data_IF_492783115966
#
_entry.id   IF_492783115966
#
_cell.length_a   1.000
_cell.length_b   1.000
_cell.length_c   1.000
_cell.angle_alpha   90.00
_cell.angle_beta   90.00
_cell.angle_gamma   90.00
#
_symmetry.space_group_name_H-M   'P 1'
#
loop_
_entity.id
_entity.type
_entity.pdbx_description
1 polymer ?
#
# COMPACT_ATOMS: atom_id res chain seq x y z
N UNK A 1 -10.48 14.37 -26.47
CA UNK A 1 -10.39 14.42 -24.87
C UNK A 1 -9.38 14.66 -23.88
N UNK A 2 -10.02 15.72 -23.23
CA UNK A 2 -8.41 16.74 -22.83
C UNK A 2 -8.39 16.25 -21.44
N UNK A 3 -9.18 15.93 -20.38
CA UNK A 3 -9.31 15.43 -19.31
C UNK A 3 -9.82 13.70 -19.04
N UNK A 4 -9.55 12.86 -18.00
CA UNK A 4 -9.24 12.09 -17.38
C UNK A 4 -9.89 12.21 -16.09
N UNK A 5 -11.41 11.00 -15.05
CA UNK A 5 -11.43 11.26 -13.97
C UNK A 5 -11.06 9.66 -13.79
N UNK A 6 -10.02 9.88 -12.47
CA UNK A 6 -9.78 8.72 -12.00
C UNK A 6 -10.39 8.59 -10.51
N UNK A 7 -10.71 7.50 -9.93
CA UNK A 7 -11.68 7.12 -9.07
C UNK A 7 -10.92 5.75 -8.26
N UNK A 8 -11.18 5.58 -7.32
CA UNK A 8 -10.13 4.13 -6.62
C UNK A 8 -10.93 2.82 -7.26
N UNK A 9 -10.52 2.00 -7.16
CA UNK A 9 -10.94 0.62 -7.10
C UNK A 9 -10.57 -0.69 -6.33
N UNK A 10 -11.92 -0.39 -5.04
CA UNK A 10 -11.41 -1.01 -3.73
C UNK A 10 -11.54 -2.45 -4.04
N UNK A 11 -10.85 -3.48 -3.79
CA UNK A 11 -10.45 -4.75 -3.54
C UNK A 11 -9.97 -5.21 -2.24
N UNK A 12 -10.57 -5.71 -1.10
CA UNK A 12 -10.70 -5.49 0.45
C UNK A 12 -9.10 -6.80 0.31
N UNK A 13 -9.17 -7.93 -0.60
CA UNK A 13 -8.19 -9.13 -0.69
C UNK A 13 -6.66 -7.86 -1.09
N UNK A 14 -7.02 -7.55 -2.28
CA UNK A 14 -5.55 -6.69 -3.06
C UNK A 14 -5.31 -6.13 -2.04
N UNK A 15 -6.21 -4.84 -1.47
CA UNK A 15 -6.15 -3.74 -0.78
C UNK A 15 -4.84 -4.23 0.71
N UNK A 16 -5.56 -5.24 1.06
CA UNK A 16 -4.49 -5.76 2.37
C UNK A 16 -3.44 -6.63 1.72
N UNK A 17 -3.49 -7.50 0.89
CA UNK A 17 -2.18 -8.41 0.56
C UNK A 17 -1.37 -8.10 -0.63
N UNK A 18 -2.09 -7.32 -1.24
CA UNK A 18 -1.07 -6.58 -2.69
C UNK A 18 -0.57 -6.04 -2.31
N UNK A 19 0.46 -5.65 -3.70
CA UNK A 19 2.05 -5.01 -3.56
C UNK A 19 1.53 -3.75 -4.13
N UNK A 20 2.44 -2.52 -3.08
CA UNK A 20 2.50 -1.34 -3.17
C UNK A 20 2.87 -1.31 -4.90
N UNK A 21 2.20 -0.41 -5.61
CA UNK A 21 3.36 -0.17 -7.22
C UNK A 21 4.61 0.05 -7.16
N UNK A 22 5.01 1.13 -5.93
CA UNK A 22 6.27 1.19 -6.02
C UNK A 22 6.85 0.69 -5.27
N UNK A 23 6.60 -0.35 -5.22
CA UNK A 23 8.03 -1.71 -4.28
C UNK A 23 8.98 -2.16 -5.28
N UNK A 24 9.44 -2.33 -4.76
CA UNK A 24 10.69 -3.27 -5.32
C UNK A 24 10.14 -4.58 -6.32
N UNK A 25 8.86 -5.04 -5.34
CA UNK A 25 8.66 -6.53 -6.13
C UNK A 25 7.71 -6.42 -7.45
N UNK A 26 7.07 -4.91 -7.39
CA UNK A 26 6.73 -4.84 -8.91
C UNK A 26 7.52 -4.55 -9.72
N UNK A 27 8.18 -3.76 -9.42
CA UNK A 27 9.30 -2.98 -9.94
C UNK A 27 10.24 -4.19 -10.86
N UNK A 28 10.24 -5.79 -10.04
CA UNK A 28 11.04 -6.72 -10.96
C UNK A 28 10.35 -7.57 -11.59
N UNK A 29 9.26 -7.82 -10.90
CA UNK A 29 8.16 -8.51 -11.48
C UNK A 29 7.31 -8.56 -12.72
N UNK A 30 6.66 -7.31 -12.54
CA UNK A 30 5.60 -6.66 -13.22
C UNK A 30 6.23 -5.75 -14.39
N UNK A 31 7.43 -5.11 -14.28
CA UNK A 31 7.93 -4.23 -15.01
C UNK A 31 8.32 -4.92 -16.67
N UNK A 32 8.83 -6.06 -16.86
CA UNK A 32 9.06 -7.02 -18.07
C UNK A 32 7.28 -7.14 -18.13
N UNK A 33 6.16 -7.55 -17.90
CA UNK A 33 5.62 -7.87 -18.25
C UNK A 33 4.32 -6.62 -18.70
N UNK A 34 4.27 -5.89 -17.93
CA UNK A 34 3.36 -4.41 -17.72
C UNK A 34 3.73 -3.30 -18.66
N UNK A 35 5.08 -3.67 -18.73
CA UNK A 35 6.10 -2.11 -19.79
C UNK A 35 6.38 -1.26 -18.62
N UNK A 36 7.47 -0.74 -18.95
CA UNK A 36 7.66 0.62 -18.20
C UNK A 36 6.93 1.72 -18.13
N UNK A 37 6.29 2.32 -19.23
CA UNK A 37 5.26 3.57 -19.21
C UNK A 37 4.12 3.27 -18.28
N UNK A 38 3.64 2.28 -18.75
CA UNK A 38 2.28 1.70 -17.87
C UNK A 38 2.76 1.20 -16.44
N UNK A 39 3.84 0.94 -15.83
CA UNK A 39 4.14 1.00 -14.38
C UNK A 39 4.63 2.37 -13.62
N UNK A 40 4.64 2.94 -14.63
CA UNK A 40 4.79 4.27 -14.12
C UNK A 40 3.73 5.31 -13.78
N UNK A 41 2.67 5.07 -14.90
CA UNK A 41 1.61 5.61 -15.41
C UNK A 41 1.03 5.04 -13.69
N UNK A 42 0.85 3.68 -13.34
CA UNK A 42 0.04 3.47 -12.27
C UNK A 42 1.00 3.87 -11.27
N UNK A 43 2.08 3.85 -10.72
CA UNK A 43 2.62 4.64 -9.23
C UNK A 43 2.25 5.75 -9.32
N UNK A 44 2.09 7.05 -10.25
CA UNK A 44 1.55 8.17 -10.87
C UNK A 44 0.12 8.16 -9.48
N UNK A 45 -0.36 7.25 -10.70
CA UNK A 45 -2.13 6.86 -10.34
C UNK A 45 -2.12 6.49 -8.69
N UNK A 46 -1.87 5.79 -8.28
CA UNK A 46 -1.91 5.59 -6.87
C UNK A 46 -1.00 6.17 -5.68
N UNK A 47 -0.15 7.17 -6.42
CA UNK A 47 0.25 8.40 -5.61
C UNK A 47 -0.89 9.44 -5.46
N UNK A 48 -1.39 9.59 -6.44
CA UNK A 48 -2.68 10.72 -6.32
C UNK A 48 -3.87 10.49 -5.50
N UNK A 49 -4.25 9.08 -5.66
CA UNK A 49 -5.27 8.68 -4.77
C UNK A 49 -5.09 8.11 -3.68
N UNK A 50 -3.68 8.14 -2.90
CA UNK A 50 -3.22 8.56 -1.81
C UNK A 50 -3.40 9.40 -1.42
N UNK A 51 -3.66 10.90 -2.35
CA UNK A 51 -3.44 11.87 -1.12
C UNK A 51 -4.98 12.24 -1.35
N UNK A 52 -5.82 12.04 -2.70
CA UNK A 52 -7.28 11.75 -2.88
C UNK A 52 -8.09 10.49 -2.99
N UNK A 53 -8.58 10.44 -1.95
CA UNK A 53 -9.24 9.12 -1.84
C UNK A 53 -10.34 9.40 -2.74
N UNK A 54 -11.11 10.02 -2.82
CA UNK A 54 -12.76 10.67 -3.58
C UNK A 54 -11.74 10.55 -4.83
N UNK A 55 -10.87 10.28 -5.25
CA UNK A 55 -10.05 10.11 -6.77
C UNK A 55 -9.84 11.19 -7.32
N UNK A 56 -9.18 11.69 -8.60
CA UNK A 56 -8.59 12.57 -8.92
C UNK A 56 -8.89 13.02 -10.68
N UNK A 57 -8.44 14.47 -10.81
CA UNK A 57 -9.07 14.64 -12.25
C UNK A 57 -7.79 14.83 -13.04
N UNK A 58 -7.31 14.43 -14.34
CA UNK A 58 -6.20 14.39 -14.55
C UNK A 58 -5.93 14.92 -16.24
N UNK A 59 -5.84 15.98 -16.40
CA UNK A 59 -5.37 16.56 -17.74
C UNK A 59 -4.47 15.72 -18.74
N UNK A 60 -4.85 14.63 -19.71
CA UNK A 60 -4.49 14.30 -20.64
C UNK A 60 -2.69 14.72 -21.25
N UNK A 61 -2.85 16.10 -21.56
CA UNK A 61 -1.84 16.49 -22.19
C UNK A 61 -0.64 16.34 -21.41
N UNK A 62 -1.05 17.42 -19.82
CA UNK A 62 0.01 17.67 -19.01
C UNK A 62 0.68 16.19 -18.73
N UNK A 63 -0.30 15.19 -18.29
CA UNK A 63 0.47 13.59 -17.65
C UNK A 63 1.13 13.12 -18.67
N UNK A 64 0.89 13.40 -20.38
CA UNK A 64 1.64 12.57 -21.71
C UNK A 64 2.87 13.24 -21.07
N UNK A 65 2.97 14.10 -21.43
CA UNK A 65 4.21 15.50 -21.21
C UNK A 65 5.03 15.12 -20.22
N UNK A 66 4.49 14.58 -18.51
CA UNK A 66 4.98 14.43 -17.13
C UNK A 66 6.07 13.31 -17.17
N UNK A 67 4.78 12.05 -17.99
CA UNK A 67 5.61 11.11 -18.40
C UNK A 67 6.48 10.49 -19.30
N UNK A 68 7.21 11.39 -19.98
CA UNK A 68 7.63 11.73 -21.44
C UNK A 68 7.30 10.90 -22.60
N UNK A 69 6.10 10.83 -22.72
CA UNK A 69 4.91 10.74 -23.76
C UNK A 69 4.84 12.05 -24.57
N UNK A 70 5.07 11.51 -26.12
CA UNK A 70 4.39 12.72 -27.19
C UNK A 70 3.11 12.42 -27.33
N UNK A 71 2.45 14.03 -26.90
CA UNK A 71 1.37 13.77 -27.23
C UNK A 71 0.48 14.10 -28.15
N UNK A 72 -0.45 12.51 -28.77
CA UNK A 72 -1.24 13.10 -29.85
C UNK A 72 -2.73 12.92 -29.34
N UNK A 73 -3.68 13.47 -30.24
CA UNK A 73 -4.74 13.57 -29.97
C UNK A 73 -5.28 12.32 -30.23
N UNK A 74 -6.50 11.77 -29.71
CA UNK A 74 -7.24 10.89 -30.03
C UNK A 74 -7.10 9.17 -29.58
N UNK A 75 -7.65 8.31 -29.62
CA UNK A 75 -7.37 7.02 -28.88
C UNK A 75 -6.23 6.28 -29.51
N UNK A 76 -5.31 6.69 -30.11
CA UNK A 76 -4.41 5.59 -30.38
C UNK A 76 -3.33 6.95 -29.32
N UNK A 77 -3.33 7.59 -28.53
CA UNK A 77 -2.16 8.04 -27.94
C UNK A 77 -1.27 6.90 -26.94
N UNK A 78 -0.67 7.23 -26.93
CA UNK A 78 0.60 6.16 -25.84
C UNK A 78 -0.05 6.44 -24.71
N UNK A 79 -0.38 7.36 -24.30
CA UNK A 79 -0.88 7.65 -22.59
C UNK A 79 -2.34 6.84 -22.96
N UNK A 80 -3.11 6.39 -23.66
CA UNK A 80 -4.38 5.93 -23.60
C UNK A 80 -4.16 4.19 -23.97
N UNK A 81 -3.00 3.96 -24.74
CA UNK A 81 -2.73 3.26 -24.73
C UNK A 81 -2.14 1.64 -23.55
N UNK A 82 -1.83 3.01 -22.47
CA UNK A 82 -1.05 3.17 -21.15
C UNK A 82 -2.13 2.34 -20.42
N UNK A 83 -2.88 3.26 -20.02
CA UNK A 83 -4.55 3.09 -19.87
C UNK A 83 -5.35 1.33 -20.22
N UNK A 84 -5.29 1.37 -21.92
CA UNK A 84 -5.63 0.35 -22.15
C UNK A 84 -4.53 -1.17 -21.25
N UNK A 85 -3.60 -0.88 -21.35
CA UNK A 85 -2.73 -2.25 -20.76
C UNK A 85 -2.95 -2.63 -19.35
N UNK A 86 -3.26 -1.29 -18.78
CA UNK A 86 -3.55 -1.35 -17.78
C UNK A 86 -5.16 -2.32 -17.02
N UNK A 87 -5.65 -1.41 -17.84
CA UNK A 87 -7.21 -2.75 -17.96
C UNK A 87 -7.02 -4.09 -18.13
N UNK A 88 -6.24 -4.33 -19.61
CA UNK A 88 -5.91 -5.98 -19.61
C UNK A 88 -4.93 -6.80 -18.63
N UNK A 89 -4.44 -6.06 -17.99
CA UNK A 89 -3.92 -6.89 -16.54
C UNK A 89 -4.69 -6.15 -15.31
N UNK A 90 -5.59 -6.25 -15.77
CA UNK A 90 -6.87 -5.79 -14.38
C UNK A 90 -6.81 -4.67 -13.42
N UNK A 91 -5.59 -3.77 -13.52
CA UNK A 91 -5.13 -2.66 -12.63
C UNK A 91 -5.95 -1.48 -12.91
N UNK A 92 -7.04 -1.66 -14.24
CA UNK A 92 -8.03 -0.63 -14.02
C UNK A 92 -9.12 -0.94 -15.01
N UNK A 93 -9.97 -0.39 -14.62
CA UNK A 93 -11.37 -0.69 -15.45
C UNK A 93 -11.73 0.71 -16.21
N UNK A 94 -12.58 0.63 -17.26
CA UNK A 94 -12.24 1.69 -17.69
C UNK A 94 -14.33 1.77 -17.35
N UNK A 95 -14.80 2.65 -16.50
CA UNK A 95 -15.96 2.93 -16.53
C UNK A 95 -16.72 3.79 -17.17
N UNK A 96 -16.40 4.85 -18.29
CA UNK A 96 -17.13 5.17 -19.38
C UNK A 96 -16.00 5.94 -20.41
N UNK A 97 -16.75 7.09 -20.71
CA UNK A 97 -15.75 8.23 -21.56
C UNK A 97 -14.74 9.01 -21.24
N UNK A 98 -13.48 8.29 -20.85
CA UNK A 98 -12.61 9.54 -19.99
C UNK A 98 -12.99 8.89 -18.58
N UNK A 99 -13.35 7.68 -17.93
CA UNK A 99 -13.19 7.35 -16.86
C UNK A 99 -12.20 5.94 -16.26
N UNK A 100 -12.29 6.14 -15.64
CA UNK A 100 -11.14 5.08 -15.21
C UNK A 100 -11.42 4.27 -13.49
N UNK A 101 -11.84 3.10 -12.91
CA UNK A 101 -11.21 2.64 -11.56
C UNK A 101 -9.71 2.26 -11.72
N UNK A 102 -8.98 2.58 -10.99
CA UNK A 102 -7.74 2.27 -11.31
C UNK A 102 -7.06 1.32 -9.53
N UNK A 103 -6.66 0.56 -9.18
CA UNK A 103 -6.80 -0.07 -7.97
C UNK A 103 -5.23 0.60 -7.12
N UNK A 104 -5.40 0.45 -5.71
CA UNK A 104 -4.41 1.19 -5.19
C UNK A 104 -3.27 0.30 -4.50
N UNK A 105 -3.65 -1.11 -4.96
CA UNK A 105 -2.31 -2.10 -4.83
C UNK A 105 -2.58 -3.07 -5.69
N UNK A 106 -1.58 -3.96 -6.07
CA UNK A 106 -1.32 -4.30 -7.02
C UNK A 106 -1.26 -5.99 -6.61
N UNK A 107 -1.97 -7.05 -7.77
CA UNK A 107 -2.08 -8.40 -6.98
C UNK A 107 -0.80 -8.85 -7.08
N UNK A 108 -0.29 -9.85 -6.60
CA UNK A 108 1.26 -10.89 -6.91
C UNK A 108 1.32 -11.32 -8.82
N UNK A 109 2.52 -11.20 -8.94
CA UNK A 109 2.18 -11.41 -10.71
C UNK A 109 1.77 -13.00 -11.16
N UNK A 110 0.59 -13.60 -12.45
CA UNK A 110 0.33 -14.17 -12.38
C UNK A 110 1.32 -15.30 -12.80
N UNK A 111 1.40 -16.37 -12.50
CA UNK A 111 2.24 -17.72 -12.74
C UNK A 111 2.34 -17.81 -13.91
N UNK A 112 1.54 -17.69 -15.40
CA UNK A 112 1.71 -17.75 -16.70
C UNK A 112 2.57 -16.69 -16.98
N UNK A 113 2.58 -15.15 -16.39
CA UNK A 113 3.43 -14.56 -16.76
C UNK A 113 5.24 -14.54 -15.90
N UNK A 114 4.95 -14.78 -14.89
CA UNK A 114 6.87 -15.52 -14.57
C UNK A 114 7.41 -16.92 -15.60
N UNK A 115 6.49 -17.35 -15.87
CA UNK A 115 6.76 -18.76 -16.48
C UNK A 115 7.50 -17.85 -17.82
N UNK A 116 7.14 -16.56 -18.46
CA UNK A 116 7.69 -16.01 -19.40
C UNK A 116 8.46 -15.23 -19.12
N UNK A 117 9.19 -15.29 -18.25
CA UNK A 117 10.45 -14.71 -17.29
C UNK A 117 11.81 -15.23 -17.51
N UNK A 118 12.82 -14.43 -17.93
CA UNK A 118 14.66 -14.79 -18.13
C UNK A 118 14.17 -16.17 -16.36
N UNK A 119 15.31 -17.12 -16.67
CA UNK A 119 14.94 -18.13 -15.47
C UNK A 119 15.98 -17.28 -14.24
N UNK A 120 16.63 -16.58 -14.32
CA UNK A 120 16.97 -15.80 -13.07
C UNK A 120 15.96 -15.20 -12.80
N UNK A 121 15.24 -14.16 -13.02
CA UNK A 121 13.72 -13.79 -12.70
C UNK A 121 12.88 -14.72 -12.13
N UNK A 122 12.90 -16.31 -12.78
CA UNK A 122 11.55 -16.81 -12.50
C UNK A 122 12.18 -17.34 -10.74
N UNK A 123 13.54 -18.05 -10.64
CA UNK A 123 14.32 -18.22 -9.47
C UNK A 123 14.32 -17.38 -8.63
N UNK A 124 14.69 -15.91 -8.82
CA UNK A 124 14.21 -14.80 -7.65
C UNK A 124 13.01 -14.98 -7.16
N UNK A 125 12.55 -15.04 -8.27
CA UNK A 125 10.45 -14.51 -7.54
C UNK A 125 10.20 -15.77 -6.70
N UNK A 126 10.82 -17.57 -6.95
CA UNK A 126 10.54 -17.94 -6.22
C UNK A 126 10.94 -18.50 -5.01
N UNK A 127 12.17 -17.79 -4.91
CA UNK A 127 13.04 -17.34 -3.33
C UNK A 127 12.26 -16.39 -2.73
N UNK A 128 11.67 -15.23 -3.59
CA UNK A 128 10.99 -14.17 -3.02
C UNK A 128 9.56 -14.70 -2.26
N UNK A 129 8.69 -15.86 -3.15
CA UNK A 129 7.64 -16.11 -2.35
C UNK A 129 8.20 -17.07 -1.28
N UNK A 130 9.22 -17.77 -1.22
CA UNK A 130 9.44 -18.65 -0.32
C UNK A 130 9.44 -18.05 1.05
N UNK A 131 10.02 -16.92 1.31
CA UNK A 131 9.96 -16.46 2.00
C UNK A 131 9.17 -15.45 2.66
N UNK A 132 8.39 -15.22 1.63
CA UNK A 132 7.00 -14.71 2.04
C UNK A 132 5.83 -16.00 2.43
N UNK A 133 5.71 -16.87 2.19
CA UNK A 133 4.81 -18.06 2.59
C UNK A 133 5.76 -18.61 3.88
N UNK A 134 6.95 -18.28 4.26
CA UNK A 134 7.32 -18.95 5.93
C UNK A 134 6.72 -17.40 6.76
N UNK A 135 6.65 -16.57 6.31
CA UNK A 135 5.83 -15.49 6.96
C UNK A 135 4.49 -15.14 6.61
N UNK A 136 3.48 -16.29 7.51
CA UNK A 136 2.04 -16.07 7.15
C UNK A 136 1.89 -14.51 6.90
N UNK A 137 1.16 -14.83 5.72
CA UNK A 137 0.28 -13.16 5.19
C UNK A 137 -0.57 -12.60 6.25
N UNK A 138 -1.10 -12.83 7.03
CA UNK A 138 -1.70 -11.87 8.17
C UNK A 138 -0.78 -11.93 9.32
N UNK A 139 0.13 -12.74 9.53
CA UNK A 139 0.95 -12.41 10.42
C UNK A 139 1.86 -11.21 10.01
N UNK A 140 2.09 -11.14 8.98
CA UNK A 140 3.06 -9.87 8.13
C UNK A 140 2.40 -8.18 8.34
N UNK A 141 0.78 -8.93 8.10
CA UNK A 141 -0.03 -7.15 8.06
C UNK A 141 -0.30 -7.27 9.96
N UNK A 142 -0.25 -8.19 10.74
CA UNK A 142 -0.64 -7.51 11.48
C UNK A 142 0.84 -7.46 12.49
N UNK A 143 1.92 -7.90 12.35
CA UNK A 143 3.38 -7.10 12.67
C UNK A 143 3.22 -5.43 12.16
N UNK A 144 3.17 -4.95 10.83
CA UNK A 144 2.94 -4.10 10.41
C UNK A 144 2.12 -3.10 11.28
N UNK A 145 0.92 -3.42 11.20
CA UNK A 145 0.14 -2.74 12.26
C UNK A 145 0.38 -2.78 13.45
N UNK A 146 0.56 -3.97 13.98
CA UNK A 146 0.75 -3.92 15.43
C UNK A 146 2.48 -2.92 15.99
N UNK A 147 3.35 -2.56 14.69
CA UNK A 147 4.20 -1.62 15.13
C UNK A 147 3.86 -0.46 14.55
N UNK A 148 3.06 -0.17 13.88
CA UNK A 148 1.84 1.67 13.70
C UNK A 148 1.03 1.74 14.77
N UNK A 149 0.31 1.00 15.25
CA UNK A 149 -0.33 1.30 16.19
C UNK A 149 0.16 1.48 17.52
N UNK A 150 1.57 0.57 17.60
CA UNK A 150 2.47 0.96 19.27
C UNK A 150 3.03 2.47 18.85
N UNK A 151 3.84 3.02 17.38
CA UNK A 151 3.88 4.05 17.10
C UNK A 151 3.45 5.39 17.62
N UNK A 152 2.08 4.98 17.00
CA UNK A 152 0.83 6.03 17.04
C UNK A 152 0.29 6.60 18.36
N UNK A 153 0.43 5.12 19.29
CA UNK A 153 0.03 5.33 20.82
C UNK A 153 1.31 6.12 21.38
N UNK A 154 2.04 5.89 21.10
CA UNK A 154 3.54 6.84 21.95
C UNK A 154 3.55 8.22 21.30
N UNK A 155 2.83 8.89 20.35
CA UNK A 155 2.43 9.96 20.24
C UNK A 155 1.34 10.61 21.08
N UNK A 156 0.47 9.94 21.37
CA UNK A 156 -0.40 10.38 22.61
C UNK A 156 -2.13 10.35 21.72
N UNK A 157 -1.98 9.52 20.70
CA UNK A 157 -3.47 8.80 20.23
C UNK A 157 -3.99 7.98 20.58
N UNK A 158 -5.49 8.54 20.83
CA UNK A 158 -6.14 7.39 21.51
C UNK A 158 -6.77 6.31 21.08
N UNK A 159 -7.30 5.22 21.28
CA UNK A 159 -7.20 3.73 20.92
C UNK A 159 -8.05 3.79 19.31
N UNK A 160 -9.54 4.74 19.55
CA UNK A 160 -10.11 4.69 18.75
C UNK A 160 -9.52 5.39 17.30
N UNK A 161 -8.28 6.87 17.07
CA UNK A 161 -8.05 7.18 16.41
C UNK A 161 -7.19 6.50 15.84
N UNK A 162 -6.48 5.44 16.55
CA UNK A 162 -5.30 4.49 15.82
C UNK A 162 -6.08 3.88 15.23
N UNK A 163 -7.38 3.09 15.59
CA UNK A 163 -8.01 1.76 14.63
C UNK A 163 -8.35 2.84 13.25
N UNK A 164 -8.80 3.36 13.62
CA UNK A 164 -9.07 4.49 12.23
C UNK A 164 -7.83 4.39 11.01
N UNK A 165 -6.95 5.07 11.62
CA UNK A 165 -5.84 5.52 10.94
C UNK A 165 -5.34 4.36 10.43
N UNK A 166 -5.37 3.08 10.86
CA UNK A 166 -5.28 2.19 10.14
C UNK A 166 -5.80 1.44 9.35
N UNK A 167 -7.05 1.64 9.91
CA UNK A 167 -8.18 1.59 9.02
C UNK A 167 -7.84 2.56 7.54
N UNK A 168 -7.63 3.51 7.69
CA UNK A 168 -7.44 4.45 5.90
C UNK A 168 -6.44 3.91 5.76
N UNK A 169 -5.18 3.61 6.47
CA UNK A 169 -4.43 3.09 5.67
C UNK A 169 -4.30 1.50 5.16
N UNK A 170 -5.70 0.63 4.97
CA UNK A 170 -5.77 -0.33 4.31
C UNK A 170 -5.64 -1.69 4.97
N UNK A 171 -5.34 -1.31 6.32
CA UNK A 171 -5.91 -3.03 7.40
C UNK A 171 -7.50 -3.47 7.23
N UNK A 172 -7.96 -4.47 7.49
CA UNK A 172 -8.62 -5.32 7.74
C UNK A 172 -9.06 -4.79 9.16
N UNK A 173 -10.39 -4.53 9.09
CA UNK A 173 -10.99 -4.25 10.47
C UNK A 173 -10.84 -5.13 12.24
N UNK A 174 -10.74 -6.13 11.59
CA UNK A 174 -9.85 -7.46 12.86
C UNK A 174 -8.84 -7.13 13.54
N UNK A 175 -7.68 -6.95 12.34
CA UNK A 175 -6.66 -6.61 12.50
C UNK A 175 -6.08 -5.07 13.05
N UNK A 176 -7.16 -4.17 12.70
CA UNK A 176 -7.17 -3.16 13.74
C UNK A 176 -7.25 -2.83 14.76
N UNK A 177 -8.56 -3.79 14.92
CA UNK A 177 -9.00 -3.65 16.36
C UNK A 177 -8.03 -4.29 17.42
N UNK A 178 -7.71 -5.60 16.71
CA UNK A 178 -6.28 -6.28 17.22
C UNK A 178 -5.01 -5.63 17.22
N UNK A 179 -4.60 -5.04 16.76
CA UNK A 179 -3.42 -4.08 16.90
C UNK A 179 -3.43 -2.66 17.87
N UNK A 180 -4.68 -2.13 17.65
CA UNK A 180 -4.66 -1.05 18.44
C UNK A 180 -4.73 -1.12 20.16
N UNK A 181 -5.36 -2.37 20.72
CA UNK A 181 -5.58 -3.48 21.81
C UNK A 181 -4.58 -3.71 22.32
N UNK A 182 -3.88 -4.25 21.88
CA UNK A 182 -2.32 -5.18 21.81
C UNK A 182 -1.73 -3.92 22.30
N UNK A 183 -0.90 -2.56 21.43
CA UNK A 183 -0.74 -1.60 21.61
C UNK A 183 -1.17 -0.81 22.88
N UNK A 184 -2.31 -0.38 22.75
CA UNK A 184 -2.98 0.37 24.25
C UNK A 184 -2.35 -0.74 25.84
N UNK A 185 -2.27 -1.83 25.47
CA UNK A 185 -2.43 -3.01 26.77
C UNK A 185 -0.74 -2.62 27.10
N UNK A 186 0.04 -2.89 26.13
CA UNK A 186 1.52 -2.85 25.94
C UNK A 186 1.97 -1.66 26.85
N UNK A 187 1.69 -0.11 26.02
CA UNK A 187 1.78 0.76 26.68
C UNK A 187 1.05 1.13 28.29
N UNK A 188 -0.07 1.07 28.50
CA UNK A 188 -0.64 0.38 29.91
C UNK A 188 0.62 -0.17 31.45
N UNK A 189 0.78 -1.57 30.36
CA UNK A 189 1.65 -2.57 30.97
C UNK A 189 3.27 -1.70 31.54
N UNK A 190 3.85 -1.16 30.71
CA UNK A 190 4.63 -0.39 30.40
C UNK A 190 4.82 1.34 31.24
N UNK A 191 3.66 2.02 31.10
CA UNK A 191 3.40 3.03 32.27
C UNK A 191 3.44 2.74 33.85
N UNK A 192 3.14 0.98 33.76
CA UNK A 192 2.52 0.71 35.37
C UNK A 192 4.12 0.05 35.68
N UNK A 193 5.03 -0.29 35.04
CA UNK A 193 6.44 -0.54 35.47
C UNK A 193 7.17 0.31 35.65
N UNK A 194 7.02 1.48 34.97
CA UNK A 194 7.71 2.55 35.04
C UNK A 194 7.31 3.19 36.68
N UNK A 195 5.68 3.81 36.93
CA UNK A 195 5.35 4.23 38.17
C UNK A 195 5.87 3.30 39.28
N UNK A 196 5.96 2.17 38.98
CA UNK A 196 6.86 1.20 40.31
C UNK A 196 7.73 1.05 40.48
N UNK A 197 8.63 1.22 39.63
CA UNK A 197 10.10 1.73 39.14
C UNK A 197 10.05 3.16 40.46
N UNK A 198 9.41 3.76 39.55
CA UNK A 198 9.58 5.02 40.81
C UNK A 198 9.24 5.30 41.88
N UNK A 199 8.59 4.53 42.28
CA UNK A 199 7.63 4.48 43.73
C UNK A 199 8.54 3.80 44.45
N UNK A 200 9.58 2.93 44.06
CA UNK A 200 10.16 1.55 44.60
C UNK A 200 11.47 3.24 45.07
N UNK A 201 12.08 4.14 43.92
CA UNK A 201 12.95 4.62 44.00
C UNK A 201 12.49 5.79 45.19
N UNK A 202 11.42 6.12 45.38
CA UNK A 202 10.89 6.90 46.31
C UNK A 202 11.11 6.37 47.34
N UNK A 203 10.39 4.94 47.84
CA UNK A 203 10.57 4.58 49.22
C UNK A 203 12.13 4.20 49.92
N UNK A 204 12.75 4.23 48.58
CA UNK A 204 14.28 3.60 49.08
C UNK A 204 15.42 5.03 49.15
N UNK A 205 14.19 6.29 49.50
CA UNK A 205 15.00 7.65 49.81
C UNK A 205 14.35 7.68 51.41
N UNK A 206 15.22 6.94 52.05
CA UNK A 206 14.55 7.68 53.77
C UNK A 206 16.31 8.97 53.71
N UNK A 207 15.34 10.09 54.01
CA UNK A 207 16.74 10.97 54.49
C UNK A 207 17.04 10.49 55.97
N UNK A 208 16.70 9.86 56.65
CA UNK A 208 16.54 9.74 58.22
C UNK A 208 17.82 8.77 58.74
N UNK A 209 18.80 8.54 58.12
CA UNK A 209 19.62 7.58 59.17
C UNK A 209 21.30 8.24 59.16
#
# INVERSE_FOLDING_TARGET
MTALVIQPWPDPIIDTLGHDPRSEYVERFWLPTLGPTSLLLLRRLATGLQRHEDGITIEVGELSQALGLGYRDGSSSPLLRSFDRLTQFDLACATGDGQYAVRRNVPPVNQRHIRRLPAALQHEHRSWVEVQLSEPPIALARRRAKRLAFTLLEQGDDVELVERTLHDLGFHPSICRDSAQWAAERHRIAFAVAQESAGVAAAGFDPAA
#
